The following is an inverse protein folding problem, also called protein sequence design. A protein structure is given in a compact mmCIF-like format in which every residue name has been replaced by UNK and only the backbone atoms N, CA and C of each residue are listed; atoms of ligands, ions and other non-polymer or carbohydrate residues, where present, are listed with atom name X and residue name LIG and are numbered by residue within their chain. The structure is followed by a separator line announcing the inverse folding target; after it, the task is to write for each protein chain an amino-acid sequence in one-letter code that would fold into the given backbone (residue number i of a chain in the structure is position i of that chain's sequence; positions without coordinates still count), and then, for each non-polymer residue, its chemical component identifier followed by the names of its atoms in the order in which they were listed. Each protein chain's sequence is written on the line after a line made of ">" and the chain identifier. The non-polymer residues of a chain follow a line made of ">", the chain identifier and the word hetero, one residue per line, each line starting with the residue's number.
data_IF_563448754911
#
_entry.id   IF_563448754911
#
_cell.length_a   1.000
_cell.length_b   1.000
_cell.length_c   1.000
_cell.angle_alpha   90.00
_cell.angle_beta   90.00
_cell.angle_gamma   90.00
#
_symmetry.space_group_name_H-M   'P 1'
#
loop_
_entity.id
_entity.type
_entity.pdbx_description
1 polymer ?
#
# COMPACT_ATOMS: atom_id res chain seq x y z
N UNK A 1 23.89 46.48 -50.33
CA UNK A 1 22.42 46.67 -49.20
C UNK A 1 22.14 45.06 -49.16
N UNK A 2 22.58 44.55 -48.01
CA UNK A 2 22.08 44.60 -46.61
C UNK A 2 20.59 43.24 -45.91
N UNK A 3 21.35 42.57 -45.90
CA UNK A 3 21.02 41.48 -44.96
C UNK A 3 19.60 41.39 -44.45
N UNK A 4 19.18 40.59 -45.03
CA UNK A 4 17.60 39.99 -44.42
C UNK A 4 17.42 38.70 -45.04
N UNK A 5 17.93 37.45 -43.94
CA UNK A 5 17.47 35.98 -44.56
C UNK A 5 17.76 35.25 -43.04
N UNK A 6 18.35 35.95 -41.76
CA UNK A 6 18.28 35.23 -41.13
C UNK A 6 17.68 35.20 -39.72
N UNK A 7 16.57 35.88 -39.49
CA UNK A 7 15.78 36.08 -38.72
C UNK A 7 14.59 34.82 -38.49
N UNK A 8 14.42 34.15 -39.27
CA UNK A 8 13.47 33.30 -39.81
C UNK A 8 13.49 32.00 -39.20
N UNK A 9 14.81 31.80 -39.24
CA UNK A 9 15.71 30.29 -38.63
C UNK A 9 15.71 30.30 -36.88
N UNK A 10 15.74 31.49 -36.58
CA UNK A 10 16.05 31.62 -35.01
C UNK A 10 14.38 31.40 -34.71
N UNK A 11 13.57 31.63 -35.00
CA UNK A 11 12.17 31.42 -34.25
C UNK A 11 11.17 30.17 -34.40
N UNK A 12 11.57 29.08 -35.82
CA UNK A 12 11.48 27.86 -35.43
C UNK A 12 12.24 26.84 -34.29
N UNK A 13 13.75 27.26 -34.05
CA UNK A 13 14.51 27.08 -32.89
C UNK A 13 14.27 26.90 -31.43
N UNK A 14 13.85 28.46 -31.38
CA UNK A 14 12.63 29.09 -29.71
C UNK A 14 11.17 28.29 -29.44
N UNK A 15 10.52 28.16 -31.04
CA UNK A 15 9.37 27.48 -30.71
C UNK A 15 9.62 26.00 -30.38
N UNK A 16 10.61 25.07 -31.34
CA UNK A 16 11.03 23.54 -30.85
C UNK A 16 11.39 23.84 -28.97
N UNK A 17 12.07 24.35 -28.90
CA UNK A 17 12.70 24.30 -27.43
C UNK A 17 11.31 24.79 -26.16
N UNK A 18 10.70 25.12 -26.55
CA UNK A 18 9.34 25.63 -25.83
C UNK A 18 8.56 24.18 -25.57
N UNK A 19 8.26 23.70 -26.97
CA UNK A 19 7.50 22.60 -27.14
C UNK A 19 8.32 21.50 -26.22
N UNK A 20 9.27 21.47 -26.55
CA UNK A 20 10.30 20.04 -25.83
C UNK A 20 10.21 20.50 -24.22
N UNK A 21 10.46 21.88 -23.50
CA UNK A 21 10.34 21.68 -22.27
C UNK A 21 8.83 21.70 -21.71
N UNK A 22 7.81 21.97 -22.72
CA UNK A 22 6.11 21.97 -22.07
C UNK A 22 6.17 20.19 -22.00
N UNK A 23 6.72 19.05 -22.78
CA UNK A 23 6.70 17.34 -22.72
C UNK A 23 7.29 17.32 -21.81
N UNK A 24 8.69 17.80 -20.90
CA UNK A 24 9.18 17.48 -19.86
C UNK A 24 8.38 17.48 -18.32
N UNK A 25 7.22 18.46 -18.61
CA UNK A 25 6.91 18.95 -17.12
C UNK A 25 5.78 17.60 -16.73
N UNK A 26 5.19 16.64 -17.92
CA UNK A 26 4.49 15.53 -17.16
C UNK A 26 4.96 14.30 -16.21
N UNK A 27 5.43 15.04 -15.29
CA UNK A 27 6.03 14.17 -13.95
C UNK A 27 5.19 13.35 -13.60
N UNK A 28 3.83 12.58 -13.96
CA UNK A 28 3.02 12.18 -13.36
C UNK A 28 3.23 10.88 -12.33
N UNK A 29 4.14 11.89 -11.04
CA UNK A 29 4.21 11.51 -9.53
C UNK A 29 3.23 11.21 -8.75
N UNK A 30 2.51 9.98 -8.78
CA UNK A 30 0.97 9.92 -8.19
C UNK A 30 0.47 8.45 -7.66
N UNK A 31 1.06 7.35 -7.79
CA UNK A 31 0.98 6.17 -7.84
C UNK A 31 1.50 5.47 -6.69
N UNK A 32 2.88 6.42 -6.38
CA UNK A 32 3.76 5.59 -5.54
C UNK A 32 3.67 5.86 -4.07
N UNK A 33 2.70 7.04 -3.71
CA UNK A 33 2.72 7.32 -2.33
C UNK A 33 1.82 7.40 -1.76
N UNK A 34 0.76 6.94 -2.65
CA UNK A 34 -0.70 7.16 -2.05
C UNK A 34 -1.09 5.92 -0.58
N UNK A 35 0.12 4.98 -0.54
CA UNK A 35 -0.06 3.93 0.62
C UNK A 35 1.53 4.10 1.45
N UNK A 36 1.65 4.29 2.46
CA UNK A 36 2.73 4.69 3.52
C UNK A 36 2.54 4.21 4.88
N UNK A 37 3.37 3.32 5.32
CA UNK A 37 3.37 2.61 6.55
C UNK A 37 4.31 4.04 7.66
N UNK A 38 3.86 5.27 8.46
CA UNK A 38 4.12 5.83 9.35
C UNK A 38 4.68 5.18 10.39
N UNK A 39 4.21 4.06 10.71
CA UNK A 39 4.75 3.48 11.93
C UNK A 39 4.42 1.96 11.97
N UNK A 40 5.83 1.06 12.66
CA UNK A 40 5.41 -0.26 12.21
C UNK A 40 6.51 -0.59 13.52
N UNK A 41 5.65 -1.79 14.28
CA UNK A 41 6.60 -2.11 15.55
C UNK A 41 6.18 -3.31 15.91
N UNK A 42 7.05 -4.49 16.26
CA UNK A 42 6.49 -5.62 16.35
C UNK A 42 6.67 -5.34 18.05
N UNK A 43 5.77 -6.27 18.12
CA UNK A 43 5.51 -6.46 20.03
C UNK A 43 4.89 -7.80 20.27
N UNK A 44 5.75 -8.18 21.72
CA UNK A 44 5.34 -9.55 22.12
C UNK A 44 3.61 -9.20 23.21
N UNK A 45 3.08 -10.18 23.08
CA UNK A 45 1.47 -9.98 24.07
C UNK A 45 1.47 -11.06 23.59
N UNK A 46 0.77 -11.86 25.18
CA UNK A 46 -0.07 -12.94 25.37
C UNK A 46 0.90 -14.33 24.34
N UNK A 47 2.21 -14.54 24.73
CA UNK A 47 3.17 -15.20 24.62
C UNK A 47 3.08 -15.27 22.61
N UNK A 48 2.76 -14.30 22.00
CA UNK A 48 2.62 -14.43 20.50
C UNK A 48 3.33 -13.00 20.39
N UNK A 49 4.45 -12.99 19.37
CA UNK A 49 4.82 -11.96 18.24
C UNK A 49 3.62 -11.18 17.44
N UNK A 50 3.09 -10.20 17.60
CA UNK A 50 2.07 -9.22 16.77
C UNK A 50 3.11 -8.16 16.73
N UNK A 51 1.98 -7.84 15.64
CA UNK A 51 2.48 -6.37 15.23
C UNK A 51 1.48 -5.04 15.46
N UNK A 52 1.88 -4.25 15.28
CA UNK A 52 1.38 -2.61 15.46
C UNK A 52 1.79 -2.16 13.94
N UNK A 53 0.89 -1.40 13.67
CA UNK A 53 1.17 -0.79 12.26
C UNK A 53 0.36 0.64 12.44
N UNK A 54 0.53 1.95 11.87
CA UNK A 54 0.07 3.02 11.00
C UNK A 54 0.32 3.08 9.69
N UNK A 55 -0.57 3.02 8.74
CA UNK A 55 -0.80 3.01 7.74
C UNK A 55 -1.48 4.65 7.18
N UNK A 56 -0.91 5.01 6.23
CA UNK A 56 -1.61 6.63 6.03
C UNK A 56 -1.97 6.07 4.38
N UNK A 57 -3.09 6.77 3.87
CA UNK A 57 -3.38 6.27 2.81
C UNK A 57 -3.90 8.03 2.18
N UNK A 58 -3.03 8.22 1.44
CA UNK A 58 -4.02 9.51 0.33
C UNK A 58 -4.26 8.75 -1.00
N UNK A 59 -5.41 8.36 -0.90
CA UNK A 59 -6.21 8.23 -1.85
C UNK A 59 -6.07 8.79 -3.26
N UNK A 60 -6.29 8.72 -4.46
CA UNK A 60 -6.42 9.17 -5.88
C UNK A 60 -7.97 9.55 -6.07
N UNK A 61 -8.22 11.11 -6.32
CA UNK A 61 -9.59 11.65 -6.65
C UNK A 61 -10.54 10.54 -7.35
N UNK A 62 -10.27 9.64 -8.11
CA UNK A 62 -10.61 8.90 -9.11
C UNK A 62 -11.26 7.83 -8.19
N UNK A 63 -10.18 7.28 -7.14
CA UNK A 63 -10.67 5.92 -6.12
C UNK A 63 -11.59 7.00 -5.14
N UNK A 64 -11.64 7.73 -4.57
CA UNK A 64 -12.68 8.44 -3.61
C UNK A 64 -13.69 8.70 -4.48
N UNK A 65 -13.96 9.36 -5.60
CA UNK A 65 -14.87 9.17 -6.43
C UNK A 65 -15.63 8.00 -6.84
N UNK A 66 -14.94 6.88 -6.88
CA UNK A 66 -15.62 5.62 -6.72
C UNK A 66 -16.32 4.80 -5.38
N UNK A 67 -15.46 5.58 -4.75
CA UNK A 67 -16.53 5.19 -3.49
C UNK A 67 -17.36 5.81 -3.20
N UNK A 68 -17.54 7.17 -3.50
CA UNK A 68 -18.75 7.80 -3.26
C UNK A 68 -20.13 7.58 -4.58
N UNK A 69 -19.65 6.79 -5.24
CA UNK A 69 -20.72 6.43 -6.18
C UNK A 69 -21.22 4.77 -5.91
N UNK A 70 -20.66 4.31 -4.57
CA UNK A 70 -21.11 3.06 -3.70
C UNK A 70 -20.30 2.17 -4.67
N UNK A 71 -18.88 2.30 -5.25
CA UNK A 71 -18.36 1.40 -5.35
C UNK A 71 -17.42 0.58 -4.39
N UNK A 72 -17.57 -0.45 -3.85
CA UNK A 72 -16.60 -1.04 -3.22
C UNK A 72 -14.90 -1.51 -3.14
N UNK A 73 -14.70 -1.05 -2.66
CA UNK A 73 -13.10 -0.85 -2.63
C UNK A 73 -12.39 -1.87 -1.98
N UNK A 74 -11.82 -2.96 -2.17
CA UNK A 74 -11.09 -4.24 -1.68
C UNK A 74 -9.35 -3.67 -1.24
N UNK A 75 -9.04 -3.81 0.09
CA UNK A 75 -7.95 -3.40 0.08
C UNK A 75 -7.26 -4.90 0.93
N UNK A 76 -6.53 -5.27 0.20
CA UNK A 76 -5.44 -6.62 0.43
C UNK A 76 -4.18 -6.22 1.87
N UNK A 77 -4.20 -6.62 2.88
CA UNK A 77 -3.32 -6.94 3.55
C UNK A 77 -2.53 -8.47 3.37
N UNK A 78 -1.11 -8.16 3.32
CA UNK A 78 -0.43 -9.42 3.43
C UNK A 78 0.58 -9.09 4.29
N UNK A 79 1.09 -10.58 4.70
CA UNK A 79 1.67 -10.56 6.45
C UNK A 79 3.02 -11.64 5.71
N UNK A 80 4.11 -11.32 5.36
CA UNK A 80 4.72 -12.90 5.05
C UNK A 80 6.00 -13.03 6.61
N UNK A 81 6.00 -14.20 6.95
CA UNK A 81 7.17 -14.22 7.92
C UNK A 81 8.06 -14.92 7.58
N UNK A 82 9.30 -14.77 6.99
CA UNK A 82 10.49 -15.07 6.89
C UNK A 82 11.22 -16.05 8.13
N UNK A 83 11.69 -16.86 7.77
CA UNK A 83 13.02 -17.33 8.73
C UNK A 83 13.98 -17.37 7.66
N UNK A 84 15.47 -17.06 8.26
CA UNK A 84 16.43 -17.16 7.61
C UNK A 84 17.51 -17.89 8.31
N UNK A 85 17.98 -18.85 7.93
CA UNK A 85 18.56 -20.24 8.30
C UNK A 85 20.08 -19.94 7.45
N UNK A 86 21.01 -20.29 8.22
CA UNK A 86 22.68 -20.45 8.14
C UNK A 86 22.73 -22.09 7.71
N UNK A 87 23.21 -22.88 6.50
CA UNK A 87 23.37 -23.91 6.24
C UNK A 87 24.88 -23.87 5.29
N UNK A 88 25.41 -24.74 5.50
CA UNK A 88 26.70 -24.88 4.56
C UNK A 88 27.74 -23.66 4.25
N UNK A 89 27.98 -22.41 4.81
CA UNK A 89 28.03 -21.53 4.46
C UNK A 89 27.15 -20.45 3.06
N UNK A 90 25.76 -21.04 3.02
CA UNK A 90 24.78 -20.33 2.31
C UNK A 90 23.61 -19.92 3.49
N UNK A 91 22.92 -19.09 3.02
CA UNK A 91 21.70 -18.25 3.48
C UNK A 91 19.93 -19.06 3.01
N UNK A 92 19.59 -19.98 3.67
CA UNK A 92 18.21 -20.47 3.51
C UNK A 92 17.05 -19.62 3.54
N UNK A 93 15.86 -19.10 3.09
CA UNK A 93 14.79 -18.28 3.71
C UNK A 93 13.59 -19.29 3.83
N UNK A 94 13.07 -19.15 4.47
CA UNK A 94 11.88 -20.54 4.73
C UNK A 94 10.60 -19.26 4.83
N UNK A 95 9.46 -19.71 4.22
CA UNK A 95 7.87 -18.75 4.91
C UNK A 95 7.52 -19.73 6.55
N UNK A 96 7.41 -18.97 7.82
CA UNK A 96 7.03 -19.40 8.44
C UNK A 96 5.43 -19.73 8.67
N UNK A 97 5.25 -18.13 8.22
CA UNK A 97 4.01 -17.69 8.72
C UNK A 97 3.46 -16.81 7.23
N UNK A 98 2.24 -17.16 6.73
CA UNK A 98 1.44 -16.11 5.46
C UNK A 98 0.31 -15.86 6.12
N UNK A 99 -0.23 -14.58 5.97
CA UNK A 99 -1.44 -14.07 6.10
C UNK A 99 -1.98 -13.01 5.64
N UNK A 100 -3.03 -13.51 4.98
CA UNK A 100 -3.90 -12.64 3.79
C UNK A 100 -5.03 -12.48 4.04
N UNK A 101 -5.47 -11.13 4.19
CA UNK A 101 -7.24 -10.84 4.41
C UNK A 101 -7.01 -9.36 3.74
N UNK A 102 -8.62 -9.57 3.43
CA UNK A 102 -9.44 -8.41 2.36
C UNK A 102 -9.89 -7.25 3.64
N UNK A 103 -9.91 -6.12 3.32
CA UNK A 103 -10.83 -5.21 4.01
C UNK A 103 -11.45 -4.57 3.07
N UNK A 104 -12.95 -4.48 2.85
CA UNK A 104 -13.83 -3.63 2.01
C UNK A 104 -14.01 -2.35 2.50
N UNK A 105 -14.08 -0.86 1.71
CA UNK A 105 -14.41 0.03 1.70
C UNK A 105 -15.24 0.81 0.73
N UNK A 106 -16.37 1.30 1.68
CA UNK A 106 -17.75 2.12 0.60
C UNK A 106 -18.07 2.68 1.04
N UNK A 107 -19.00 3.78 0.48
CA UNK A 107 -20.14 4.72 0.86
C UNK A 107 -21.51 4.28 0.90
N UNK A 108 -22.22 4.62 1.63
CA UNK A 108 -23.71 4.01 1.28
C UNK A 108 -24.64 5.16 2.20
N UNK A 109 -25.83 5.10 1.44
CA UNK A 109 -26.80 5.92 2.28
C UNK A 109 -26.92 7.06 1.57
N UNK A 110 -27.90 8.34 1.84
CA UNK A 110 -28.31 9.59 1.30
C UNK A 110 -27.48 10.25 2.16
N UNK A 111 -26.73 10.08 3.65
CA UNK A 111 -25.94 11.04 4.28
C UNK A 111 -24.01 10.48 4.27
N UNK A 112 -24.22 9.84 3.10
CA UNK A 112 -22.96 9.08 2.76
C UNK A 112 -21.89 8.92 4.18
N UNK A 113 -22.48 7.32 4.79
CA UNK A 113 -21.69 6.40 5.49
C UNK A 113 -20.85 6.12 4.94
N UNK A 114 -19.36 5.63 5.77
CA UNK A 114 -18.14 4.62 5.10
C UNK A 114 -18.02 3.65 5.96
N UNK A 115 -18.28 2.64 4.99
CA UNK A 115 -18.29 1.59 5.83
C UNK A 115 -16.67 0.70 5.47
N UNK A 116 -16.38 0.11 6.77
CA UNK A 116 -15.32 -1.17 6.62
C UNK A 116 -15.78 -2.45 6.80
N UNK A 117 -15.57 -2.91 6.19
CA UNK A 117 -15.92 -4.74 6.30
C UNK A 117 -14.49 -5.53 6.54
N UNK A 118 -13.98 -6.40 7.66
CA UNK A 118 -13.04 -6.95 7.36
C UNK A 118 -13.18 -8.12 7.54
N UNK A 119 -12.52 -9.04 6.55
CA UNK A 119 -13.13 -9.98 5.76
C UNK A 119 -12.69 -11.51 6.66
N UNK A 120 -11.66 -11.21 7.59
CA UNK A 120 -10.30 -11.71 8.73
C UNK A 120 -11.51 -12.25 9.89
N UNK A 121 -12.07 -11.35 10.17
CA UNK A 121 -13.09 -11.11 11.43
C UNK A 121 -14.42 -10.80 11.51
N UNK A 122 -14.79 -10.82 10.09
CA UNK A 122 -16.38 -10.22 9.70
C UNK A 122 -16.75 -9.10 10.24
N UNK A 123 -15.71 -8.21 11.20
CA UNK A 123 -16.41 -6.79 11.63
C UNK A 123 -16.51 -5.98 10.98
N UNK A 124 -17.70 -5.18 10.73
CA UNK A 124 -18.48 -3.79 9.90
C UNK A 124 -18.36 -2.66 10.93
N UNK A 125 -17.76 -1.84 10.72
CA UNK A 125 -17.22 -0.60 11.28
C UNK A 125 -18.19 0.56 10.21
N UNK A 126 -19.00 1.62 10.79
CA UNK A 126 -19.44 2.61 10.34
C UNK A 126 -18.94 3.62 10.78
N UNK A 127 -18.57 5.01 9.68
CA UNK A 127 -18.16 6.07 10.04
C UNK A 127 -18.82 6.86 9.28
N UNK A 128 -18.61 8.68 9.82
CA UNK A 128 -19.24 9.60 9.22
C UNK A 128 -18.79 10.57 7.75
N UNK A 129 -17.24 10.26 7.92
CA UNK A 129 -16.17 10.71 6.95
C UNK A 129 -15.34 9.60 6.72
N UNK A 130 -14.70 9.69 5.27
CA UNK A 130 -13.88 8.96 4.84
C UNK A 130 -12.28 8.82 5.78
N UNK A 131 -11.87 9.84 6.08
CA UNK A 131 -10.86 9.87 7.05
C UNK A 131 -10.87 9.08 8.20
N UNK A 132 -11.79 9.17 9.02
CA UNK A 132 -12.08 8.22 10.13
C UNK A 132 -11.96 6.57 9.86
N UNK A 133 -12.73 6.35 8.45
CA UNK A 133 -12.54 4.98 8.11
C UNK A 133 -11.39 4.70 7.50
N UNK A 134 -10.40 5.71 6.62
CA UNK A 134 -8.84 5.44 6.31
C UNK A 134 -7.96 5.19 7.92
N UNK A 135 -8.19 6.70 8.39
CA UNK A 135 -7.28 5.87 9.61
C UNK A 135 -7.73 4.84 10.30
N UNK A 136 -8.81 4.27 10.23
CA UNK A 136 -9.17 3.07 11.00
C UNK A 136 -9.01 2.15 10.05
N UNK A 137 -9.08 2.08 8.77
CA UNK A 137 -8.36 0.65 8.00
C UNK A 137 -6.87 0.80 8.34
N UNK A 138 -6.13 1.96 8.34
CA UNK A 138 -4.97 1.99 8.27
C UNK A 138 -4.10 1.41 9.96
N UNK A 139 -4.70 1.36 10.27
CA UNK A 139 -4.27 1.16 12.19
C UNK A 139 -4.64 -0.61 12.32
N UNK A 140 -3.40 -1.50 12.08
CA UNK A 140 -2.94 -2.31 12.64
C UNK A 140 -2.81 -2.46 14.24
N UNK A 141 -3.72 -3.10 15.45
CA UNK A 141 -3.41 -2.99 16.10
C UNK A 141 -3.20 -4.68 16.67
N UNK A 142 -1.92 -4.46 17.88
CA UNK A 142 -1.95 -5.73 18.19
C UNK A 142 -2.56 -7.31 17.25
N UNK A 143 -1.96 -7.12 16.21
CA UNK A 143 -1.96 -7.89 15.11
C UNK A 143 -1.53 -9.61 15.33
N UNK A 144 -2.18 -10.88 15.81
CA UNK A 144 -0.93 -11.91 16.06
C UNK A 144 -0.66 -12.47 14.69
N UNK A 145 0.29 -12.43 14.85
CA UNK A 145 1.33 -13.31 13.52
C UNK A 145 1.68 -14.37 14.12
N UNK A 146 2.10 -15.10 15.12
CA UNK A 146 2.47 -16.49 15.40
C UNK A 146 2.81 -16.73 16.99
N UNK A 147 2.81 -17.89 17.52
CA UNK A 147 3.47 -18.01 18.64
C UNK A 147 4.91 -18.08 18.85
N UNK A 148 5.55 -17.64 20.01
CA UNK A 148 6.33 -17.50 20.30
C UNK A 148 7.54 -18.89 20.11
N UNK A 149 6.03 -19.97 20.70
CA UNK A 149 6.81 -21.08 21.11
C UNK A 149 7.07 -22.09 19.61
N UNK A 150 7.04 -21.40 18.32
CA UNK A 150 7.00 -21.80 17.10
C UNK A 150 8.40 -21.14 16.61
N UNK A 151 9.02 -20.57 17.12
CA UNK A 151 10.12 -19.80 16.89
C UNK A 151 10.98 -20.34 17.37
N UNK A 152 12.28 -20.52 16.49
CA UNK A 152 13.72 -21.52 16.89
C UNK A 152 14.69 -20.27 17.84
N UNK A 153 15.31 -20.26 18.58
CA UNK A 153 16.25 -19.84 19.25
C UNK A 153 16.89 -19.88 17.78
N UNK A 154 18.05 -18.87 18.11
CA UNK A 154 19.03 -18.35 17.46
C UNK A 154 19.10 -18.31 16.08
N UNK A 155 17.91 -18.24 15.61
CA UNK A 155 17.46 -17.97 14.03
C UNK A 155 17.02 -16.47 13.53
N UNK A 156 17.52 -15.98 12.69
CA UNK A 156 17.35 -14.53 12.05
C UNK A 156 15.41 -14.81 11.59
N UNK A 157 14.88 -13.69 11.87
CA UNK A 157 13.68 -13.72 11.42
C UNK A 157 13.25 -12.40 10.73
N UNK A 158 12.59 -12.08 9.62
CA UNK A 158 11.99 -10.79 9.15
C UNK A 158 10.60 -10.91 8.84
N UNK A 159 9.84 -9.87 9.31
CA UNK A 159 8.73 -9.58 8.81
C UNK A 159 8.47 -9.04 7.66
N UNK A 160 7.50 -9.07 6.80
CA UNK A 160 7.14 -8.26 5.42
C UNK A 160 5.55 -8.09 5.96
N UNK A 161 5.74 -6.64 5.39
CA UNK A 161 3.89 -6.38 5.82
C UNK A 161 3.55 -5.88 4.25
N UNK A 162 2.66 -5.84 3.33
CA UNK A 162 2.05 -4.84 2.33
C UNK A 162 0.85 -5.10 2.36
N UNK A 163 0.41 -3.97 1.66
CA UNK A 163 -1.37 -3.23 1.57
C UNK A 163 -1.32 -2.66 0.60
N UNK A 164 -2.49 -3.29 -0.51
CA UNK A 164 -2.46 -2.81 -1.63
C UNK A 164 -4.06 -2.80 -1.93
N UNK A 165 -4.28 -2.01 -2.70
CA UNK A 165 -5.96 -1.84 -3.56
C UNK A 165 -6.06 -3.59 -4.46
N UNK A 166 -6.60 -4.26 -3.89
CA UNK A 166 -7.21 -5.01 -4.84
C UNK A 166 -8.01 -5.08 -6.45
N UNK A 167 -7.31 -4.33 -7.51
CA UNK A 167 -8.10 -4.17 -8.08
C UNK A 167 -8.54 -5.06 -9.15
N UNK A 168 -8.21 -6.48 -9.00
CA UNK A 168 -9.40 -7.24 -9.62
C UNK A 168 -10.33 -7.56 -9.15
N UNK A 169 -11.11 -7.11 -8.13
CA UNK A 169 -12.06 -6.93 -7.66
C UNK A 169 -12.73 -5.88 -7.68
N UNK A 170 -12.70 -4.80 -8.60
CA UNK A 170 -13.34 -3.64 -9.13
C UNK A 170 -14.73 -4.43 -10.29
N UNK A 171 -15.41 -3.82 -10.15
CA UNK A 171 -16.81 -3.98 -11.11
C UNK A 171 -16.00 -4.39 -12.26
N UNK A 172 -16.90 -4.87 -13.77
CA UNK A 172 -16.07 -5.22 -14.74
C UNK A 172 -15.69 -3.78 -15.59
N UNK A 173 -16.59 -2.47 -15.57
CA UNK A 173 -16.36 -1.65 -16.27
C UNK A 173 -15.02 -0.66 -15.89
N UNK A 174 -15.22 -0.74 -14.87
CA UNK A 174 -13.65 -0.14 -13.78
C UNK A 174 -12.53 -1.05 -13.75
N UNK A 175 -12.46 -2.65 -14.08
CA UNK A 175 -11.41 -3.43 -14.23
C UNK A 175 -10.80 -2.93 -15.64
N UNK A 176 -11.60 -2.62 -16.68
CA UNK A 176 -10.72 -2.21 -17.66
C UNK A 176 -9.43 -1.03 -17.53
N UNK A 177 -10.99 0.77 -16.85
CA UNK A 177 -9.86 1.47 -16.06
C UNK A 177 -8.86 1.42 -15.74
N UNK A 178 -8.17 0.30 -14.62
CA UNK A 178 -7.50 -0.29 -13.64
C UNK A 178 -6.58 -0.94 -14.21
N UNK A 179 -6.54 -1.68 -15.76
CA UNK A 179 -4.98 -2.06 -16.14
C UNK A 179 -4.50 -1.08 -16.48
N UNK A 180 -6.00 0.17 -17.41
CA UNK A 180 -4.71 1.41 -18.70
C UNK A 180 -4.44 2.07 -17.26
N UNK A 181 -5.08 2.39 -16.37
CA UNK A 181 -5.25 3.56 -15.41
C UNK A 181 -4.20 3.53 -13.89
N UNK A 182 -2.93 4.20 -13.88
CA UNK A 182 -2.18 4.06 -12.45
C UNK A 182 -2.90 4.07 -11.36
N UNK A 183 -3.88 5.11 -10.96
CA UNK A 183 -4.60 5.95 -10.77
C UNK A 183 -5.06 4.48 -9.44
N UNK A 184 -5.63 3.33 -9.84
CA UNK A 184 -5.72 2.32 -9.23
C UNK A 184 -4.84 0.96 -8.86
N UNK A 185 -3.64 1.51 -9.12
CA UNK A 185 -2.51 0.72 -8.63
C UNK A 185 -1.90 1.29 -7.09
N UNK A 186 -2.65 1.31 -6.80
CA UNK A 186 -2.35 1.37 -4.91
C UNK A 186 -2.05 0.64 -4.43
N UNK A 187 -0.20 0.48 -3.97
CA UNK A 187 0.44 -0.48 -3.23
C UNK A 187 1.49 0.42 -2.04
N UNK A 188 1.77 -0.04 -1.13
CA UNK A 188 2.64 0.15 -0.16
C UNK A 188 3.92 0.10 -0.91
N UNK A 189 3.98 -1.24 -1.25
CA UNK A 189 5.46 -2.03 -1.71
C UNK A 189 5.15 -3.14 -0.25
N UNK A 190 6.48 -4.01 -0.29
CA UNK A 190 6.63 -4.71 0.89
C UNK A 190 7.47 -3.69 1.65
N UNK A 191 7.54 -3.77 3.14
CA UNK A 191 8.36 -3.69 4.08
C UNK A 191 8.71 -4.56 4.65
N UNK A 192 9.77 -4.20 5.01
CA UNK A 192 10.45 -5.57 5.74
C UNK A 192 11.34 -5.15 6.73
N UNK A 193 11.57 -5.55 8.03
CA UNK A 193 12.01 -5.59 9.13
C UNK A 193 12.60 -6.60 9.83
N UNK A 194 13.97 -6.98 10.24
CA UNK A 194 14.18 -7.71 11.42
C UNK A 194 13.71 -7.61 12.43
N UNK A 195 13.08 -8.87 12.76
CA UNK A 195 12.34 -9.11 14.26
C UNK A 195 13.67 -9.49 15.23
N UNK A 196 13.91 -8.29 16.49
CA UNK A 196 14.60 -8.39 17.49
C UNK A 196 14.05 -9.83 18.29
N UNK A 197 14.97 -10.94 17.80
CA UNK A 197 14.59 -12.08 19.19
C UNK A 197 15.53 -11.44 20.24
N UNK A 198 15.00 -10.82 21.59
CA UNK A 198 15.27 -10.75 22.51
C UNK A 198 15.98 -11.84 23.62
N UNK A 199 17.31 -12.18 23.97
CA UNK A 199 17.56 -13.20 24.40
C UNK A 199 17.05 -13.49 25.70
N UNK A 200 16.08 -13.12 26.21
CA UNK A 200 15.70 -13.57 27.45
C UNK A 200 14.29 -14.97 26.85
N UNK A 201 14.77 -15.40 26.44
CA UNK A 201 13.30 -16.39 25.55
C UNK A 201 13.53 -17.55 26.76
N UNK A 202 13.93 -17.79 27.92
CA UNK A 202 14.14 -18.38 29.00
C UNK A 202 13.19 -18.25 30.29
#
# INVERSE_FOLDING_TARGET
>A
MKKTHDRFLSSWRFLALLIFILCAQTSFVWAKDAIHFSDLKEIIQDQKLALNAKIDFKLPEQVVSAIHHDISILFKTEIILLEEKPLLGMTFERVQKSIEYHTELYAYGVNRYYVLYNHRNHKRQTFQTLEEALQTLGTLQTLPVINLAELHPEQTYFLKIRVSLDKWRLPPPLLIDALLEPYWQLDSGWQVFKIRTQKSWQ
#
